data_IF_670254193876
#
_entry.id   IF_670254193876
#
_cell.length_a   1.000
_cell.length_b   1.000
_cell.length_c   1.000
_cell.angle_alpha   90.00
_cell.angle_beta   90.00
_cell.angle_gamma   90.00
#
_symmetry.space_group_name_H-M   'P 1'
#
loop_
_entity.id
_entity.type
_entity.pdbx_description
1 polymer ?
#
# COMPACT_ATOMS: atom_id res chain seq x y z
N UNK A 1 -7.34 -28.97 -13.32
CA UNK A 1 -7.01 -28.05 -14.63
C UNK A 1 -8.15 -28.36 -15.69
N UNK A 2 -9.13 -29.28 -16.36
CA UNK A 2 -9.99 -29.32 -17.16
C UNK A 2 -11.40 -28.72 -17.10
N UNK A 3 -11.58 -28.71 -16.21
CA UNK A 3 -13.13 -27.77 -15.44
C UNK A 3 -12.51 -26.64 -16.01
N UNK A 4 -11.32 -25.57 -15.62
CA UNK A 4 -10.75 -24.32 -15.13
C UNK A 4 -10.57 -23.65 -16.64
N UNK A 5 -10.11 -24.48 -17.87
CA UNK A 5 -9.74 -24.62 -18.88
C UNK A 5 -11.35 -24.72 -19.98
N UNK A 6 -12.08 -25.07 -19.51
CA UNK A 6 -13.39 -24.82 -19.75
C UNK A 6 -14.51 -23.74 -19.60
N UNK A 7 -13.93 -23.17 -18.48
CA UNK A 7 -15.07 -22.08 -18.03
C UNK A 7 -14.17 -20.68 -18.80
N UNK A 8 -13.10 -20.61 -18.68
CA UNK A 8 -11.86 -19.78 -19.68
C UNK A 8 -12.59 -20.12 -21.00
N UNK A 9 -12.92 -21.18 -21.67
CA UNK A 9 -13.50 -21.24 -23.19
C UNK A 9 -14.36 -21.07 -23.36
N UNK A 10 -15.63 -20.70 -22.18
CA UNK A 10 -16.72 -20.46 -22.16
C UNK A 10 -16.93 -19.34 -22.31
N UNK A 11 -16.61 -18.16 -21.53
CA UNK A 11 -15.96 -16.96 -21.49
C UNK A 11 -15.74 -16.21 -22.30
N UNK A 12 -14.43 -16.96 -22.94
CA UNK A 12 -14.38 -16.40 -24.57
C UNK A 12 -14.68 -16.52 -25.71
N UNK A 13 -15.90 -17.94 -25.89
CA UNK A 13 -17.31 -18.15 -26.72
C UNK A 13 -17.65 -17.10 -26.44
N UNK A 14 -18.22 -16.80 -25.46
CA UNK A 14 -19.85 -15.84 -24.95
C UNK A 14 -18.92 -14.47 -25.45
N UNK A 15 -18.07 -14.14 -25.49
CA UNK A 15 -17.41 -12.54 -25.82
C UNK A 15 -17.63 -13.12 -27.46
N UNK A 16 -17.01 -14.24 -28.12
CA UNK A 16 -16.93 -14.02 -29.20
C UNK A 16 -18.43 -14.14 -29.95
N UNK A 17 -19.64 -14.54 -29.45
CA UNK A 17 -20.67 -14.55 -29.47
C UNK A 17 -21.59 -13.79 -29.64
N UNK A 18 -21.14 -12.48 -28.33
CA UNK A 18 -21.92 -10.84 -28.29
C UNK A 18 -21.20 -9.84 -28.99
N UNK A 19 -19.63 -10.42 -29.74
CA UNK A 19 -19.04 -9.31 -30.82
C UNK A 19 -19.79 -8.91 -31.98
N UNK A 20 -20.79 -9.78 -32.56
CA UNK A 20 -21.67 -9.61 -33.77
C UNK A 20 -22.60 -8.81 -33.45
N UNK A 21 -23.24 -8.68 -32.20
CA UNK A 21 -24.42 -8.62 -31.43
C UNK A 21 -24.56 -7.23 -31.41
N UNK A 22 -23.21 -6.53 -31.00
CA UNK A 22 -22.80 -5.13 -31.13
C UNK A 22 -21.60 -4.78 -31.71
N UNK A 23 -21.04 -5.00 -32.79
CA UNK A 23 -20.19 -4.63 -33.96
C UNK A 23 -19.25 -4.06 -33.08
N UNK A 24 -18.62 -4.86 -31.94
CA UNK A 24 -17.05 -4.21 -31.38
C UNK A 24 -16.57 -5.58 -30.73
N UNK A 25 -15.03 -5.55 -31.15
CA UNK A 25 -14.66 -6.63 -30.64
C UNK A 25 -14.63 -6.76 -28.98
N UNK A 26 -15.24 -7.34 -28.38
CA UNK A 26 -14.89 -7.84 -26.78
C UNK A 26 -13.48 -8.67 -26.43
N UNK A 27 -12.58 -8.91 -27.09
CA UNK A 27 -11.78 -9.79 -26.60
C UNK A 27 -10.66 -9.25 -25.93
N UNK A 28 -10.36 -7.45 -26.36
CA UNK A 28 -9.87 -6.89 -25.72
C UNK A 28 -9.97 -6.41 -24.73
N UNK A 29 -11.43 -6.36 -23.95
CA UNK A 29 -11.77 -5.89 -22.90
C UNK A 29 -11.63 -7.14 -21.44
N UNK A 30 -11.35 -8.34 -22.08
CA UNK A 30 -10.98 -9.89 -21.02
C UNK A 30 -10.02 -10.03 -20.99
N UNK A 31 -9.45 -9.22 -19.70
CA UNK A 31 -8.21 -9.68 -19.33
C UNK A 31 -7.91 -11.14 -18.99
N UNK A 32 -7.39 -12.04 -20.09
CA UNK A 32 -7.06 -13.42 -19.66
C UNK A 32 -6.51 -13.98 -18.66
N UNK A 33 -5.80 -13.15 -18.27
CA UNK A 33 -4.90 -13.51 -17.24
C UNK A 33 -5.14 -13.34 -15.98
N UNK A 34 -6.11 -13.17 -16.10
CA UNK A 34 -7.29 -13.22 -14.15
C UNK A 34 -7.64 -14.91 -14.34
N UNK A 35 -8.36 -15.24 -15.31
CA UNK A 35 -8.66 -16.52 -15.46
C UNK A 35 -7.54 -17.55 -16.21
N UNK A 36 -6.30 -17.43 -16.00
CA UNK A 36 -5.00 -18.15 -16.60
C UNK A 36 -4.40 -17.94 -15.20
N UNK A 37 -4.04 -19.01 -14.67
CA UNK A 37 -3.34 -18.97 -13.15
C UNK A 37 -1.77 -18.49 -13.95
N UNK A 38 -0.87 -17.42 -13.50
CA UNK A 38 0.57 -17.50 -14.37
C UNK A 38 1.22 -18.83 -13.42
N UNK A 39 1.72 -19.71 -14.23
CA UNK A 39 2.43 -20.61 -13.74
C UNK A 39 4.14 -20.65 -14.17
N UNK A 40 4.62 -19.70 -14.36
CA UNK A 40 5.93 -19.52 -14.87
C UNK A 40 5.94 -18.31 -14.77
N UNK A 41 7.02 -17.59 -14.77
CA UNK A 41 7.54 -16.56 -14.56
C UNK A 41 7.59 -15.42 -15.45
N UNK A 42 7.15 -14.31 -15.43
CA UNK A 42 6.57 -12.57 -16.56
C UNK A 42 8.60 -12.16 -16.58
N UNK A 43 8.46 -11.84 -17.79
CA UNK A 43 9.92 -10.86 -17.54
C UNK A 43 9.31 -9.41 -18.94
N UNK A 44 9.75 -8.12 -17.92
CA UNK A 44 9.62 -6.75 -18.59
C UNK A 44 11.01 -6.34 -18.30
N UNK A 45 10.85 -5.38 -19.93
CA UNK A 45 12.52 -4.54 -19.59
C UNK A 45 12.42 -3.69 -18.61
N UNK A 46 13.60 -3.27 -18.34
CA UNK A 46 13.90 -2.71 -17.50
C UNK A 46 13.52 -2.93 -15.71
N UNK A 47 12.79 -4.11 -15.39
CA UNK A 47 11.71 -4.10 -14.10
C UNK A 47 12.21 -5.67 -14.07
N UNK A 48 13.02 -6.51 -14.79
CA UNK A 48 13.14 -7.90 -15.26
C UNK A 48 12.28 -8.87 -14.62
N UNK A 49 12.45 -9.96 -14.26
CA UNK A 49 11.32 -11.12 -14.34
C UNK A 49 10.68 -11.36 -12.83
N UNK A 50 9.20 -11.55 -12.90
CA UNK A 50 8.49 -11.79 -11.83
C UNK A 50 8.11 -13.43 -11.40
N UNK A 51 8.54 -13.95 -9.95
CA UNK A 51 8.21 -15.02 -10.07
C UNK A 51 6.56 -15.01 -9.52
N UNK A 52 5.89 -16.06 -10.12
CA UNK A 52 4.51 -16.05 -10.00
C UNK A 52 4.21 -15.85 -8.00
N UNK A 53 3.08 -14.63 -7.79
CA UNK A 53 2.69 -14.61 -6.79
C UNK A 53 1.41 -15.72 -6.24
N UNK A 54 1.96 -16.54 -5.49
CA UNK A 54 1.39 -18.11 -5.44
C UNK A 54 0.24 -17.76 -4.19
N UNK A 55 -0.88 -18.16 -4.17
CA UNK A 55 -1.51 -18.25 -2.36
C UNK A 55 -1.58 -19.41 -1.88
N UNK A 56 -0.88 -19.83 -0.80
CA UNK A 56 -0.55 -20.69 -0.34
C UNK A 56 -2.38 -21.44 0.45
N UNK A 57 -2.95 -21.99 -0.02
CA UNK A 57 -4.34 -22.72 0.16
C UNK A 57 -4.77 -21.80 1.09
N UNK A 58 -5.81 -20.88 0.87
CA UNK A 58 -6.96 -19.97 1.16
C UNK A 58 -7.83 -20.60 0.83
N UNK A 59 -8.96 -21.23 1.97
CA UNK A 59 -9.98 -21.57 2.01
C UNK A 59 -10.79 -22.18 0.41
N UNK A 60 -10.16 -23.51 0.79
CA UNK A 60 -10.72 -24.55 -0.65
C UNK A 60 -10.65 -23.80 -2.67
N UNK A 61 -10.50 -22.46 -2.01
CA UNK A 61 -10.07 -21.72 -3.73
C UNK A 61 -9.00 -22.60 -4.34
N UNK A 62 -8.73 -23.16 -5.60
CA UNK A 62 -8.13 -23.40 -6.64
C UNK A 62 -6.81 -22.63 -6.22
N UNK A 63 -5.22 -22.79 -5.84
CA UNK A 63 -3.98 -22.01 -6.08
C UNK A 63 -4.33 -20.70 -7.27
N UNK A 64 -4.58 -19.69 -6.56
CA UNK A 64 -4.77 -18.66 -7.35
C UNK A 64 -3.13 -17.99 -7.64
N UNK A 65 -2.50 -17.98 -8.61
CA UNK A 65 -1.32 -17.65 -9.21
C UNK A 65 -1.43 -16.23 -10.17
N UNK A 66 -1.11 -15.32 -9.98
CA UNK A 66 -0.99 -14.49 -10.59
C UNK A 66 0.13 -13.69 -10.87
N UNK A 67 0.63 -12.96 -12.29
CA UNK A 67 1.51 -11.95 -12.03
C UNK A 67 1.72 -10.82 -12.49
N UNK A 68 1.98 -9.68 -12.56
CA UNK A 68 2.14 -8.14 -12.40
C UNK A 68 1.51 -8.29 -14.32
N UNK A 69 0.73 -7.37 -14.02
CA UNK A 69 0.20 -6.53 -15.72
C UNK A 69 1.78 -5.99 -15.77
N UNK A 70 2.35 -5.91 -17.85
CA UNK A 70 2.93 -5.10 -18.25
C UNK A 70 2.77 -3.56 -17.60
N UNK A 71 3.95 -3.13 -17.39
CA UNK A 71 4.54 -1.56 -16.58
C UNK A 71 3.72 -0.89 -17.74
N UNK A 72 3.66 -0.37 -18.78
CA UNK A 72 2.81 0.38 -19.68
C UNK A 72 1.09 -0.10 -19.32
N UNK A 73 0.92 -1.35 -18.91
CA UNK A 73 -0.89 -1.22 -18.21
C UNK A 73 -0.69 -0.88 -16.63
N UNK A 74 -0.02 -0.67 -15.87
CA UNK A 74 0.23 -0.13 -14.95
C UNK A 74 -0.49 1.59 -14.55
N UNK A 75 -0.35 2.19 -15.53
CA UNK A 75 -0.38 3.83 -15.49
C UNK A 75 0.60 4.55 -14.31
N UNK A 76 1.72 3.76 -14.36
CA UNK A 76 2.52 4.30 -13.58
C UNK A 76 2.68 5.87 -13.73
N UNK A 77 2.75 7.01 -13.18
CA UNK A 77 3.59 8.12 -13.74
C UNK A 77 4.09 8.97 -12.47
N UNK A 78 5.12 9.96 -12.58
CA UNK A 78 5.67 10.56 -11.65
C UNK A 78 5.33 11.81 -11.32
N UNK A 79 4.13 12.77 -10.54
CA UNK A 79 4.43 13.81 -10.60
C UNK A 79 5.19 14.71 -9.50
N UNK A 80 6.21 15.49 -9.43
CA UNK A 80 7.12 16.43 -8.78
C UNK A 80 6.20 17.50 -8.20
N UNK A 81 5.92 17.87 -7.23
CA UNK A 81 5.03 18.85 -6.89
C UNK A 81 6.42 19.49 -5.63
N UNK A 82 6.35 20.90 -5.41
CA UNK A 82 6.81 22.11 -4.67
C UNK A 82 5.90 22.59 -4.33
N UNK A 83 6.46 23.85 -2.97
CA UNK A 83 5.20 24.62 -2.53
C UNK A 83 6.13 26.13 -2.82
N UNK A 84 5.45 27.28 -3.52
CA UNK A 84 6.52 28.76 -3.85
C UNK A 84 5.78 29.50 -3.36
N UNK A 85 4.87 30.05 -2.62
CA UNK A 85 3.71 30.77 -2.76
C UNK A 85 2.31 30.25 -3.34
N UNK A 86 2.77 29.52 -4.05
CA UNK A 86 1.44 28.59 -4.89
C UNK A 86 2.40 27.15 -5.35
N UNK A 87 1.13 26.25 -5.52
CA UNK A 87 1.70 24.70 -5.72
C UNK A 87 2.21 24.89 -7.40
N UNK A 88 3.45 24.69 -7.44
CA UNK A 88 4.26 24.13 -8.50
C UNK A 88 4.66 22.63 -8.92
N UNK A 89 4.18 22.29 -10.37
CA UNK A 89 3.97 21.13 -11.24
C UNK A 89 5.58 20.34 -11.35
N UNK A 90 6.25 19.35 -11.79
CA UNK A 90 7.25 18.91 -12.56
C UNK A 90 7.26 17.49 -13.11
N UNK A 91 7.82 16.99 -13.98
CA UNK A 91 8.44 15.72 -13.99
C UNK A 91 9.56 15.11 -12.93
N UNK A 92 10.15 14.31 -13.01
CA UNK A 92 11.39 13.95 -12.53
C UNK A 92 12.92 14.60 -12.93
N UNK A 93 12.67 15.37 -14.08
CA UNK A 93 13.67 15.94 -14.36
C UNK A 93 13.63 17.30 -13.96
N UNK A 94 12.36 17.69 -13.37
CA UNK A 94 12.29 19.19 -12.70
C UNK A 94 12.44 19.44 -11.09
N UNK A 95 13.26 18.05 -10.51
CA UNK A 95 14.04 18.17 -9.15
C UNK A 95 14.51 18.61 -9.06
N UNK A 96 14.62 19.37 -8.41
CA UNK A 96 16.09 20.45 -7.53
C UNK A 96 16.81 19.42 -6.94
N UNK A 97 18.28 19.79 -7.25
CA UNK A 97 19.41 18.82 -6.22
C UNK A 97 19.70 18.78 -4.95
N UNK A 98 20.47 17.90 -4.22
CA UNK A 98 20.23 18.11 -3.03
C UNK A 98 19.01 18.76 -2.00
N UNK A 99 18.33 18.42 -2.67
CA UNK A 99 17.09 18.62 -2.28
C UNK A 99 16.77 17.21 -0.87
N UNK A 100 15.65 18.01 0.36
CA UNK A 100 14.48 16.74 0.72
C UNK A 100 13.40 16.15 -0.14
N UNK A 101 13.64 15.44 -0.41
CA UNK A 101 12.33 14.73 -1.57
C UNK A 101 11.47 13.50 -0.34
N UNK A 102 9.95 13.34 -0.51
CA UNK A 102 9.05 11.90 0.37
C UNK A 102 8.04 11.98 -1.27
N UNK A 103 8.04 10.87 -1.50
CA UNK A 103 7.40 9.76 -2.31
C UNK A 103 6.05 9.49 -1.26
N UNK A 104 4.89 9.86 -2.65
CA UNK A 104 3.92 9.65 -1.71
C UNK A 104 3.14 8.17 -2.35
N UNK A 105 2.74 7.37 -2.44
CA UNK A 105 2.63 5.43 -3.26
C UNK A 105 0.81 5.69 -2.63
N UNK A 106 -0.38 5.67 -3.06
CA UNK A 106 -1.49 5.16 -2.62
C UNK A 106 -1.84 3.57 -2.79
N UNK A 107 -2.77 3.63 -2.24
CA UNK A 107 -3.23 1.87 -1.70
C UNK A 107 -4.21 1.29 -2.98
N UNK A 108 -4.15 0.33 -2.47
CA UNK A 108 -5.50 -0.64 -3.83
C UNK A 108 -7.02 0.00 -3.56
N UNK A 109 -7.26 0.81 -4.95
CA UNK A 109 -8.75 1.18 -5.27
C UNK A 109 -8.01 3.03 -4.94
N UNK A 110 -7.06 3.60 -4.51
CA UNK A 110 -7.01 4.78 -4.17
C UNK A 110 -6.09 5.73 -5.44
N UNK A 111 -6.57 6.51 -5.82
CA UNK A 111 -5.65 7.85 -6.35
C UNK A 111 -4.88 8.58 -6.05
N UNK A 112 -3.75 9.12 -6.41
CA UNK A 112 -2.63 10.30 -5.91
C UNK A 112 -3.63 11.83 -5.90
N UNK A 113 -4.63 11.86 -6.08
CA UNK A 113 -5.56 12.77 -6.18
C UNK A 113 -6.50 12.70 -5.03
N UNK A 114 -7.18 11.87 -4.57
CA UNK A 114 -7.85 11.75 -3.16
C UNK A 114 -7.29 12.76 -2.09
N UNK A 115 -8.46 12.64 -1.39
CA UNK A 115 -8.52 13.88 -0.40
C UNK A 115 -7.69 13.40 0.85
N UNK A 116 -7.64 12.11 1.21
CA UNK A 116 -6.76 11.50 2.09
C UNK A 116 -4.89 11.63 1.87
N UNK A 117 -4.89 11.89 0.85
CA UNK A 117 -3.43 11.54 0.13
C UNK A 117 -2.75 13.04 -0.06
N UNK A 118 -4.00 13.89 -0.36
CA UNK A 118 -3.62 15.49 -0.55
C UNK A 118 -3.28 16.29 0.65
N UNK A 119 -4.26 15.42 2.04
CA UNK A 119 -3.95 15.79 3.13
C UNK A 119 -2.13 15.69 3.77
N UNK A 120 -2.34 14.47 3.60
CA UNK A 120 -1.02 13.96 3.89
C UNK A 120 0.66 14.78 3.25
N UNK A 121 0.29 15.14 1.66
CA UNK A 121 0.94 15.91 1.25
C UNK A 121 1.31 17.48 1.76
N UNK A 122 0.31 17.83 2.01
CA UNK A 122 0.15 19.47 2.75
C UNK A 122 1.00 19.38 4.38
N UNK A 123 0.69 18.37 4.60
CA UNK A 123 1.67 17.60 5.93
C UNK A 123 3.09 18.06 5.55
N UNK A 124 3.45 16.84 4.24
CA UNK A 124 4.89 16.93 3.73
C UNK A 124 5.72 18.10 3.19
N UNK A 125 4.78 18.48 2.39
CA UNK A 125 5.34 20.33 2.21
C UNK A 125 5.92 21.00 3.10
N UNK A 126 5.55 20.59 4.76
CA UNK A 126 6.03 21.44 5.81
C UNK A 126 7.28 20.95 6.22
N UNK A 127 7.98 19.32 5.79
CA UNK A 127 8.85 18.96 6.27
C UNK A 127 9.97 18.41 5.11
N UNK A 128 9.44 18.46 3.46
CA UNK A 128 10.03 18.36 2.37
C UNK A 128 9.94 19.37 1.67
N UNK A 129 11.36 19.62 0.52
CA UNK A 129 11.34 20.59 0.01
C UNK A 129 10.21 20.06 -1.35
N UNK A 130 10.07 18.96 -1.43
CA UNK A 130 9.69 18.23 -2.69
C UNK A 130 8.71 17.18 -2.80
N UNK A 131 7.55 17.05 -3.15
CA UNK A 131 6.93 15.64 -3.56
C UNK A 131 6.70 14.72 -4.16
N UNK A 132 7.16 13.55 -4.62
CA UNK A 132 6.86 12.81 -5.50
C UNK A 132 5.11 12.25 -5.42
N UNK A 133 4.31 12.69 -6.13
CA UNK A 133 3.12 11.94 -5.96
C UNK A 133 3.23 10.87 -7.05
N UNK A 134 2.96 9.26 -6.75
CA UNK A 134 3.08 8.51 -7.27
C UNK A 134 1.69 8.03 -8.33
N UNK A 135 1.26 8.21 -9.21
CA UNK A 135 -0.07 7.69 -9.79
C UNK A 135 0.21 5.98 -10.45
N UNK A 136 -0.78 5.05 -9.91
CA UNK A 136 -0.66 4.18 -10.32
C UNK A 136 -1.89 2.79 -10.24
N UNK A 137 -3.07 3.64 -10.53
CA UNK A 137 -4.38 3.09 -10.31
C UNK A 137 -4.84 2.49 -10.88
N UNK A 138 -4.75 2.09 -12.64
CA UNK A 138 -4.35 1.13 -13.04
C UNK A 138 -4.22 -0.28 -12.51
N UNK A 139 -3.09 -0.52 -12.06
CA UNK A 139 -2.50 -1.51 -11.32
C UNK A 139 -2.94 -1.54 -10.25
N UNK A 140 -3.59 -0.77 -9.64
CA UNK A 140 -3.86 -0.62 -7.86
C UNK A 140 -5.75 -0.95 -8.08
N UNK A 141 -5.93 -0.90 -9.08
CA UNK A 141 -7.68 -1.09 -9.12
C UNK A 141 -7.54 -1.91 -10.86
N UNK A 142 -7.54 -3.34 -11.07
CA UNK A 142 -7.47 -3.58 -12.25
C UNK A 142 -9.41 -4.30 -12.93
N UNK A 143 -9.72 -3.67 -13.82
CA UNK A 143 -10.33 -3.91 -14.54
C UNK A 143 -10.76 -5.46 -14.47
N UNK A 144 -11.58 -6.59 -14.54
CA UNK A 144 -11.59 -7.86 -15.00
C UNK A 144 -12.39 -7.69 -16.18
N UNK A 145 -13.67 -6.97 -16.47
CA UNK A 145 -14.55 -7.46 -17.67
C UNK A 145 -15.89 -6.04 -17.34
N UNK A 146 -15.55 -5.47 -18.22
CA UNK A 146 -16.76 -4.00 -18.39
C UNK A 146 -16.86 -3.54 -17.03
N UNK A 147 -15.76 -3.31 -16.46
CA UNK A 147 -15.53 -2.16 -15.50
C UNK A 147 -16.19 -3.12 -13.85
N UNK A 148 -16.85 -4.49 -14.05
CA UNK A 148 -17.17 -4.87 -13.24
C UNK A 148 -16.34 -5.21 -12.31
N UNK A 149 -16.06 -4.99 -10.90
CA UNK A 149 -14.87 -5.50 -10.08
C UNK A 149 -15.05 -7.03 -9.05
N UNK A 150 -14.73 -8.24 -9.60
CA UNK A 150 -14.81 -8.97 -8.70
C UNK A 150 -13.91 -9.08 -7.73
N UNK A 151 -14.22 -7.65 -6.83
CA UNK A 151 -13.73 -7.50 -5.68
C UNK A 151 -12.11 -8.11 -5.46
N UNK A 152 -12.59 -9.78 -5.06
CA UNK A 152 -11.44 -10.40 -4.50
C UNK A 152 -10.08 -11.01 -5.09
N UNK A 153 -10.31 -11.15 -7.06
CA UNK A 153 -9.66 -10.99 -8.04
C UNK A 153 -8.57 -10.07 -8.13
N UNK A 154 -9.33 -8.62 -7.90
CA UNK A 154 -8.75 -7.43 -8.43
C UNK A 154 -7.41 -7.19 -7.43
N UNK A 155 -8.05 -7.91 -6.06
CA UNK A 155 -6.76 -7.36 -4.71
C UNK A 155 -5.28 -8.15 -4.93
N UNK A 156 -5.78 -9.54 -5.70
CA UNK A 156 -4.55 -10.79 -5.50
C UNK A 156 -3.88 -10.18 -6.76
N UNK A 157 -4.20 -9.45 -7.97
CA UNK A 157 -3.63 -9.07 -9.25
C UNK A 157 -3.11 -7.88 -9.04
N UNK A 158 -3.71 -6.71 -8.07
CA UNK A 158 -2.84 -5.13 -7.60
C UNK A 158 -2.02 -5.86 -6.83
N UNK A 159 -1.79 -7.10 -6.15
CA UNK A 159 -0.36 -7.37 -4.86
C UNK A 159 0.17 -8.21 -6.11
N UNK A 160 -0.01 -8.46 -6.94
CA UNK A 160 1.41 -9.13 -7.65
C UNK A 160 1.54 -7.81 -8.79
N UNK A 161 0.23 -6.73 -9.20
CA UNK A 161 1.20 -5.66 -10.08
C UNK A 161 2.01 -4.28 -8.67
N UNK A 162 1.66 -4.89 -7.55
CA UNK A 162 2.81 -3.46 -6.72
C UNK A 162 4.18 -4.14 -6.61
N UNK A 163 4.27 -5.52 -7.11
CA UNK A 163 5.96 -5.86 -7.06
C UNK A 163 6.41 -5.15 -8.26
N UNK A 164 6.04 -5.22 -9.33
CA UNK A 164 6.54 -4.36 -10.34
C UNK A 164 6.13 -2.64 -10.80
N UNK A 165 5.17 -2.17 -10.09
CA UNK A 165 5.39 -0.92 -9.20
C UNK A 165 6.29 -0.29 -8.60
N UNK A 166 6.77 -1.19 -7.61
CA UNK A 166 7.71 -1.08 -6.39
C UNK A 166 9.17 -1.28 -7.72
N UNK A 167 9.38 -1.93 -8.27
CA UNK A 167 10.39 -1.64 -9.27
C UNK A 167 10.73 -0.78 -10.19
N UNK A 168 9.25 0.25 -10.70
CA UNK A 168 9.55 1.32 -11.36
C UNK A 168 9.64 2.24 -10.71
N UNK A 169 9.01 2.33 -9.54
CA UNK A 169 9.52 2.93 -8.19
C UNK A 169 10.83 3.16 -8.17
N UNK A 170 11.67 1.82 -7.64
CA UNK A 170 13.04 1.59 -7.52
C UNK A 170 13.79 2.33 -8.33
N UNK A 171 13.78 2.32 -10.02
CA UNK A 171 14.04 2.80 -10.53
C UNK A 171 14.05 4.12 -10.83
N UNK A 172 13.01 4.82 -11.14
CA UNK A 172 12.74 6.25 -10.62
C UNK A 172 13.73 6.51 -9.25
N UNK A 173 13.89 6.06 -8.01
CA UNK A 173 14.43 6.09 -6.97
C UNK A 173 16.36 6.14 -7.77
N UNK A 174 16.89 5.60 -8.06
CA UNK A 174 18.14 5.82 -9.00
C UNK A 174 18.39 6.63 -9.74
N UNK A 175 17.19 7.10 -10.46
CA UNK A 175 17.30 8.08 -11.57
C UNK A 175 17.44 9.45 -10.59
N UNK A 176 16.78 9.53 -9.23
CA UNK A 176 16.99 10.89 -8.68
C UNK A 176 18.40 10.62 -8.02
N UNK A 177 18.95 10.18 -7.65
CA UNK A 177 20.05 10.16 -7.09
C UNK A 177 21.42 10.33 -8.38
N UNK A 178 21.59 9.07 -9.20
CA UNK A 178 22.43 9.46 -9.78
C UNK A 178 22.28 10.43 -10.95
N UNK A 179 21.02 11.40 -11.33
CA UNK A 179 20.79 12.03 -12.44
C UNK A 179 20.53 13.69 -12.35
N UNK A 180 19.86 13.77 -10.83
CA UNK A 180 19.36 14.78 -9.99
C UNK A 180 20.40 15.16 -8.76
N UNK A 181 21.22 14.03 -8.46
CA UNK A 181 22.13 14.85 -7.40
C UNK A 181 21.42 14.84 -6.01
N UNK A 182 20.13 13.45 -5.73
CA UNK A 182 19.51 13.46 -4.81
C UNK A 182 20.30 12.35 -3.76
N UNK A 183 20.57 12.94 -2.37
CA UNK A 183 21.47 11.89 -1.01
C UNK A 183 20.31 11.14 -0.84
N UNK A 184 20.20 9.20 -1.11
CA UNK A 184 19.13 8.59 -0.39
C UNK A 184 18.93 8.79 0.62
N UNK A 185 19.61 9.27 1.55
CA UNK A 185 19.46 10.27 2.73
C UNK A 185 18.49 10.67 3.02
N UNK A 186 18.25 11.70 2.16
CA UNK A 186 17.53 12.71 2.47
C UNK A 186 16.12 12.11 1.12
N UNK A 187 15.95 10.90 1.20
CA UNK A 187 14.86 10.36 0.40
C UNK A 187 13.86 9.55 1.51
N UNK A 188 12.51 10.10 1.39
CA UNK A 188 11.41 9.27 2.55
C UNK A 188 10.22 8.62 1.47
N UNK A 189 10.25 7.35 1.78
CA UNK A 189 8.80 6.71 0.58
C UNK A 189 7.81 6.55 2.09
N UNK A 190 6.92 7.36 1.77
CA UNK A 190 5.32 7.12 2.34
C UNK A 190 3.97 6.48 1.95
N UNK A 191 3.72 5.58 1.88
CA UNK A 191 2.65 4.81 1.58
C UNK A 191 1.66 3.70 1.86
N UNK A 192 0.42 3.85 1.54
CA UNK A 192 -0.96 3.70 2.26
C UNK A 192 -0.98 2.30 1.97
N UNK A 193 -1.81 1.03 2.43
CA UNK A 193 -2.36 0.02 2.71
C UNK A 193 -1.42 -0.68 1.35
N UNK A 194 -1.98 -1.15 0.33
CA UNK A 194 -1.13 -1.81 -0.82
C UNK A 194 0.31 -1.16 -1.13
N UNK A 195 0.18 0.23 -1.19
CA UNK A 195 1.44 1.13 -1.65
C UNK A 195 2.55 0.92 -0.64
N UNK A 196 1.83 1.03 0.41
CA UNK A 196 2.96 0.67 2.21
C UNK A 196 3.38 -0.61 1.66
N UNK A 197 3.06 -1.97 1.26
CA UNK A 197 3.82 -3.18 0.49
C UNK A 197 4.47 -2.80 -0.89
N UNK A 198 3.80 -1.84 -1.21
CA UNK A 198 4.95 -1.20 -2.43
C UNK A 198 6.19 -0.82 -2.33
N UNK A 199 6.29 -0.29 -1.06
CA UNK A 199 7.43 -0.05 -0.37
C UNK A 199 8.87 -0.90 -0.20
N UNK A 200 8.22 -1.86 -0.02
CA UNK A 200 9.32 -2.71 0.44
C UNK A 200 9.48 -3.67 -1.05
N UNK A 201 8.61 -3.82 -1.90
CA UNK A 201 9.58 -3.97 -3.74
C UNK A 201 9.96 -3.13 -4.08
N UNK A 202 10.17 -1.53 -4.02
CA UNK A 202 10.95 -0.80 -4.40
C UNK A 202 12.35 -0.71 -3.45
N UNK A 203 12.28 -1.13 -2.36
CA UNK A 203 13.58 -1.35 -1.60
C UNK A 203 14.48 -2.55 -1.48
N UNK A 204 13.48 -3.57 -1.82
CA UNK A 204 14.29 -4.66 -2.30
C UNK A 204 15.10 -4.72 -3.94
N UNK A 205 14.39 -3.96 -4.17
CA UNK A 205 14.56 -3.99 -6.08
C UNK A 205 15.85 -2.57 -6.35
N UNK A 206 15.85 -1.69 -4.80
CA UNK A 206 17.50 -0.46 -5.25
C UNK A 206 18.11 -1.37 -4.84
N UNK A 207 18.02 -1.78 -3.57
CA UNK A 207 19.18 -2.40 -2.67
C UNK A 207 19.94 -3.58 -3.58
N UNK A 208 19.59 -4.65 -3.95
CA UNK A 208 19.74 -5.70 -5.22
C UNK A 208 20.42 -5.23 -6.53
N UNK A 209 19.57 -4.05 -7.00
CA UNK A 209 20.15 -4.06 -8.27
C UNK A 209 21.05 -2.93 -8.47
N UNK A 210 20.94 -1.79 -7.22
CA UNK A 210 21.68 -0.63 -7.26
C UNK A 210 22.41 -0.15 -5.84
N UNK A 211 22.57 -1.30 -4.84
CA UNK A 211 23.29 -1.25 -3.78
C UNK A 211 22.96 0.21 -3.05
N UNK A 212 21.70 0.49 -3.10
CA UNK A 212 20.82 1.88 -2.62
C UNK A 212 19.76 1.39 -1.73
N UNK A 213 20.20 2.48 -0.30
CA UNK A 213 19.33 2.06 0.83
C UNK A 213 18.89 3.48 0.96
N UNK A 214 16.93 3.97 0.84
CA UNK A 214 16.94 5.06 1.16
C UNK A 214 16.91 5.61 3.05
N UNK A 215 16.48 6.79 3.06
CA UNK A 215 16.69 7.35 4.42
C UNK A 215 15.59 6.81 5.36
N UNK A 216 14.31 6.95 4.48
CA UNK A 216 13.13 6.63 5.84
C UNK A 216 12.36 5.92 4.81
N UNK A 217 11.61 5.04 5.38
CA UNK A 217 10.15 4.57 5.16
C UNK A 217 9.20 4.98 6.27
N UNK A 218 7.87 4.93 5.80
CA UNK A 218 6.56 5.01 6.49
C UNK A 218 5.23 4.79 6.26
N UNK A 219 5.12 3.40 6.34
CA UNK A 219 3.90 2.47 5.94
C UNK A 219 3.30 2.64 6.76
N UNK A 220 1.92 3.28 5.93
CA UNK A 220 0.55 3.15 6.73
C UNK A 220 -0.66 2.29 6.10
N UNK A 221 -0.61 1.35 7.43
CA UNK A 221 -1.58 0.23 7.62
C UNK A 221 -1.66 -0.95 6.54
N UNK A 222 -0.24 -1.49 5.94
CA UNK A 222 -0.23 -2.18 5.21
C UNK A 222 -0.88 -3.09 5.07
N UNK A 223 -1.38 -3.61 3.61
CA UNK A 223 -2.42 -4.88 3.65
C UNK A 223 -1.66 -5.85 4.41
N UNK A 224 -2.47 -7.18 4.70
CA UNK A 224 -1.97 -8.69 5.54
C UNK A 224 -2.88 -9.70 4.38
N UNK A 225 -3.72 -8.93 3.66
CA UNK A 225 -4.29 -10.31 2.89
C UNK A 225 -3.97 -9.51 1.60
N UNK A 226 -2.96 -10.26 0.19
CA UNK A 226 -3.09 -11.50 0.19
C UNK A 226 -1.29 -11.86 0.60
N UNK A 227 -0.88 -10.86 1.16
CA UNK A 227 0.98 -11.00 1.70
C UNK A 227 0.92 -12.47 2.66
N UNK A 228 -0.20 -12.51 3.47
CA UNK A 228 -0.04 -13.51 4.88
C UNK A 228 -0.22 -14.89 4.68
N UNK A 229 -0.92 -15.02 3.60
CA UNK A 229 -1.35 -16.31 2.84
C UNK A 229 -0.44 -16.39 1.33
N UNK A 230 -0.12 -15.57 0.97
CA UNK A 230 1.36 -15.84 -0.31
C UNK A 230 2.52 -16.07 0.08
N UNK A 231 3.41 -16.30 -1.14
CA UNK A 231 4.84 -16.91 -1.07
C UNK A 231 5.73 -15.32 -1.26
N UNK A 232 5.12 -14.24 -1.09
CA UNK A 232 5.67 -13.14 -0.72
C UNK A 232 5.34 -12.66 0.33
N UNK A 233 6.38 -12.93 1.23
CA UNK A 233 6.08 -12.54 2.73
C UNK A 233 6.50 -10.99 2.76
N UNK A 234 6.49 -9.75 3.26
CA UNK A 234 6.79 -8.87 3.42
C UNK A 234 7.33 -8.54 4.93
N UNK A 235 8.77 -8.02 5.16
CA UNK A 235 8.97 -7.88 5.94
C UNK A 235 10.15 -6.19 5.83
N UNK A 236 9.15 -4.96 6.39
CA UNK A 236 10.12 -3.87 6.44
C UNK A 236 11.18 -3.66 6.91
N UNK A 237 11.63 -4.48 7.93
CA UNK A 237 13.53 -4.58 8.54
C UNK A 237 13.79 -4.10 7.56
N UNK A 238 14.72 -3.00 7.28
CA UNK A 238 16.06 -2.83 6.31
C UNK A 238 15.27 -2.46 5.02
N UNK A 239 14.22 -1.90 4.25
CA UNK A 239 13.51 -1.78 3.97
C UNK A 239 13.98 0.29 3.58
N UNK A 240 14.48 0.47 4.60
CA UNK A 240 15.31 1.97 4.53
C UNK A 240 16.10 2.29 6.01
N UNK A 241 16.86 3.13 5.98
CA UNK A 241 17.22 3.20 7.24
C UNK A 241 16.62 2.96 8.66
N UNK A 242 15.31 3.78 8.45
CA UNK A 242 14.46 3.96 10.27
C UNK A 242 13.04 3.55 8.75
N UNK A 243 12.39 2.39 9.80
CA UNK A 243 11.06 1.95 8.97
C UNK A 243 10.02 2.16 9.89
N UNK A 244 9.16 3.23 9.91
CA UNK A 244 7.89 3.30 10.54
C UNK A 244 6.67 2.78 10.00
N UNK A 245 6.02 2.10 10.83
CA UNK A 245 4.67 1.41 10.35
C UNK A 245 3.82 1.64 11.03
N UNK A 246 2.51 2.23 10.68
CA UNK A 246 0.92 2.64 11.27
C UNK A 246 -0.04 1.67 11.37
N UNK A 247 -0.14 0.55 11.89
CA UNK A 247 -1.45 0.10 12.69
C UNK A 247 -2.66 0.38 12.32
N UNK A 248 -4.12 0.96 11.80
CA UNK A 248 -5.12 1.06 11.76
C UNK A 248 -6.52 0.44 12.12
N UNK A 249 -6.15 -0.68 11.33
CA UNK A 249 -7.02 -1.68 10.66
C UNK A 249 -5.82 -3.24 10.63
N UNK A 250 -6.76 -4.19 11.28
CA UNK A 250 -6.11 -5.46 10.97
C UNK A 250 -7.33 -6.62 10.96
N UNK A 251 -5.91 -7.42 9.80
CA UNK A 251 -6.74 -9.11 10.16
C UNK A 251 -6.37 -10.37 10.43
N UNK A 252 -7.15 -10.64 11.57
CA UNK A 252 -6.49 -11.88 11.75
C UNK A 252 -5.74 -12.93 10.82
N UNK A 253 -4.45 -14.02 11.15
CA UNK A 253 -4.09 -14.46 9.87
C UNK A 253 -4.89 -16.06 10.12
N UNK A 254 -6.04 -15.94 10.81
CA UNK A 254 -6.63 -17.34 10.98
C UNK A 254 -7.90 -17.04 9.87
N UNK A 255 -8.19 -18.16 8.44
CA UNK A 255 -8.86 -17.81 7.69
C UNK A 255 -10.17 -17.98 8.51
N UNK A 256 -10.46 -18.36 8.87
CA UNK A 256 -11.88 -18.52 9.25
C UNK A 256 -12.21 -17.21 9.99
N UNK A 257 -11.62 -16.92 11.37
CA UNK A 257 -12.12 -15.57 12.24
C UNK A 257 -11.90 -14.11 11.42
N UNK A 258 -10.66 -14.27 10.29
CA UNK A 258 -10.99 -13.03 9.52
C UNK A 258 -11.94 -12.80 8.37
N UNK A 259 -12.65 -13.45 8.24
CA UNK A 259 -13.80 -13.60 7.16
C UNK A 259 -14.70 -13.07 8.00
N UNK A 260 -14.87 -13.70 9.48
CA UNK A 260 -15.99 -13.31 10.51
C UNK A 260 -16.32 -11.97 11.13
N UNK A 261 -15.36 -11.58 11.47
CA UNK A 261 -14.75 -10.37 12.11
C UNK A 261 -14.60 -8.72 11.40
N UNK A 262 -13.76 -9.08 9.89
CA UNK A 262 -12.82 -8.24 9.40
C UNK A 262 -13.95 -7.42 8.32
N UNK A 263 -14.84 -8.10 7.91
CA UNK A 263 -15.84 -7.32 7.19
C UNK A 263 -15.14 -7.12 5.82
N UNK A 264 -15.69 -6.31 4.60
CA UNK A 264 -14.85 -5.90 3.61
C UNK A 264 -14.02 -4.63 3.82
N UNK A 265 -14.30 -3.84 4.96
CA UNK A 265 -13.52 -2.73 5.22
C UNK A 265 -12.30 -2.45 6.03
N UNK A 266 -11.64 -3.56 6.13
CA UNK A 266 -10.51 -3.90 7.14
C UNK A 266 -9.12 -5.18 6.25
N UNK A 267 -8.37 -4.40 6.66
CA UNK A 267 -7.11 -5.14 5.41
C UNK A 267 -5.52 -4.92 6.09
N UNK A 268 -5.39 -4.12 6.83
CA UNK A 268 -4.42 -4.21 7.22
C UNK A 268 -3.63 -5.43 8.44
N UNK A 269 -2.25 -5.36 8.30
CA UNK A 269 -1.13 -6.32 9.13
C UNK A 269 -1.51 -6.09 10.66
N UNK A 270 -1.30 -7.38 11.16
CA UNK A 270 -1.04 -7.41 12.77
C UNK A 270 0.61 -7.61 13.17
N UNK A 271 1.06 -8.24 12.05
CA UNK A 271 2.27 -8.53 12.13
C UNK A 271 3.14 -7.46 12.01
N UNK A 272 4.28 -6.78 13.39
CA UNK A 272 5.14 -5.75 13.38
C UNK A 272 6.13 -6.06 12.10
N UNK A 273 6.38 -5.28 11.50
CA UNK A 273 7.33 -5.65 10.16
C UNK A 273 8.31 -4.06 10.26
N UNK A 274 8.09 -3.44 11.10
CA UNK A 274 9.00 -1.97 10.96
C UNK A 274 10.01 -1.86 11.96
N UNK A 275 11.09 -1.27 12.20
CA UNK A 275 12.03 -0.46 13.22
C UNK A 275 11.00 0.04 14.71
N UNK A 276 10.08 1.04 14.29
CA UNK A 276 8.87 1.11 15.21
C UNK A 276 7.56 0.89 14.68
N UNK A 277 6.55 0.38 15.08
CA UNK A 277 5.23 -0.14 14.67
C UNK A 277 4.20 0.21 15.35
N UNK A 278 3.55 1.23 15.29
CA UNK A 278 2.61 2.28 15.77
C UNK A 278 0.90 1.41 15.84
N UNK A 279 0.40 0.72 16.36
CA UNK A 279 -0.93 0.78 16.82
C UNK A 279 -2.01 1.51 16.92
N UNK A 280 -3.05 1.94 16.61
CA UNK A 280 -3.85 2.88 16.59
C UNK A 280 -5.24 2.57 17.57
N UNK A 281 -5.79 2.75 18.61
CA UNK A 281 -7.00 2.19 19.26
C UNK A 281 -7.14 0.72 19.31
N UNK A 282 -5.74 -0.14 19.19
CA UNK A 282 -5.96 -1.15 18.91
C UNK A 282 -6.25 -2.37 19.50
N UNK A 283 -6.35 -2.58 21.52
CA UNK A 283 -7.48 -2.93 21.69
C UNK A 283 -9.08 -2.62 21.65
N UNK A 284 -9.96 -1.92 20.87
CA UNK A 284 -10.95 -1.79 20.25
C UNK A 284 -10.70 -1.92 19.02
N UNK A 285 -9.90 -2.56 17.95
CA UNK A 285 -9.63 -2.09 16.35
C UNK A 285 -10.68 -3.15 15.98
N UNK A 286 -11.03 -4.22 16.61
CA UNK A 286 -12.18 -5.39 16.43
C UNK A 286 -13.37 -4.30 15.51
N UNK A 287 -13.55 -2.76 16.78
CA UNK A 287 -14.69 -1.82 15.70
C UNK A 287 -13.84 -1.07 14.92
N UNK A 288 -14.96 -0.79 14.29
CA UNK A 288 -14.19 0.84 13.39
C UNK A 288 -13.63 1.68 14.00
N UNK A 289 -12.71 2.13 12.86
CA UNK A 289 -12.12 4.03 14.07
C UNK A 289 -12.86 4.68 14.12
N UNK A 290 -12.91 5.38 15.20
CA UNK A 290 -13.62 6.52 15.66
C UNK A 290 -13.91 7.57 14.32
N UNK A 291 -15.35 7.76 14.28
CA UNK A 291 -16.26 8.38 13.19
C UNK A 291 -16.30 7.70 11.87
N UNK A 292 -15.77 6.08 11.98
CA UNK A 292 -16.18 5.66 10.22
C UNK A 292 -16.94 4.98 10.35
N UNK A 293 -18.03 4.38 11.20
CA UNK A 293 -19.25 4.07 11.38
C UNK A 293 -19.73 3.17 10.43
N UNK A 294 -18.61 1.74 9.84
CA UNK A 294 -19.28 0.99 8.74
C UNK A 294 -18.59 1.68 7.09
N UNK A 295 -18.25 2.66 7.33
CA UNK A 295 -17.76 3.10 5.61
C UNK A 295 -16.30 2.66 5.22
N UNK A 296 -16.43 2.14 3.96
CA UNK A 296 -15.44 1.72 3.30
C UNK A 296 -13.87 1.77 3.58
N UNK A 297 -13.00 1.41 3.71
CA UNK A 297 -11.49 1.59 4.00
C UNK A 297 -10.66 2.95 4.91
N UNK A 298 -12.25 3.77 5.68
CA UNK A 298 -12.26 4.80 6.54
C UNK A 298 -11.14 4.50 7.97
N UNK A 299 -11.67 3.22 8.08
CA UNK A 299 -11.10 2.50 9.54
C UNK A 299 -9.27 2.31 8.87
N UNK A 300 -8.75 2.32 7.60
CA UNK A 300 -7.59 2.29 7.23
C UNK A 300 -7.16 3.52 6.70
N UNK A 301 -7.65 4.58 6.29
CA UNK A 301 -7.08 5.74 5.97
C UNK A 301 -6.93 6.63 7.28
N UNK A 302 -7.37 6.16 8.82
CA UNK A 302 -7.10 6.46 9.67
C UNK A 302 -5.73 6.68 10.14
N UNK A 303 -4.82 5.56 9.37
CA UNK A 303 -3.69 5.82 9.29
C UNK A 303 -2.34 7.12 9.22
N UNK A 304 -3.47 7.37 7.58
CA UNK A 304 -2.92 8.25 6.70
C UNK A 304 -3.22 9.73 7.58
N UNK A 305 -5.04 9.64 8.33
CA UNK A 305 -4.95 10.77 8.75
C UNK A 305 -4.15 11.32 10.33
N UNK A 306 -3.84 10.35 10.77
CA UNK A 306 -2.83 9.93 12.00
C UNK A 306 -1.62 10.27 11.72
N UNK A 307 -1.19 10.21 10.67
CA UNK A 307 0.80 10.45 10.10
C UNK A 307 0.31 11.86 9.66
N UNK A 308 -0.80 12.44 8.61
CA UNK A 308 -0.98 13.73 8.47
C UNK A 308 -1.08 15.19 9.42
N UNK A 309 -2.05 14.26 10.47
CA UNK A 309 -1.97 15.08 12.11
C UNK A 309 -0.47 15.63 12.88
N UNK A 310 0.18 14.50 12.53
CA UNK A 310 1.75 14.47 13.07
C UNK A 310 2.66 15.35 12.72
N UNK A 311 2.13 15.76 11.10
CA UNK A 311 3.19 16.30 10.51
C UNK A 311 3.03 17.94 10.79
N UNK A 312 1.50 18.06 11.05
CA UNK A 312 0.78 19.68 11.57
C UNK A 312 1.30 20.24 12.75
N UNK A 313 1.91 19.37 13.92
CA UNK A 313 1.92 19.39 15.60
C UNK A 313 0.92 19.25 16.08
N UNK A 314 0.79 18.11 16.12
CA UNK A 314 -0.06 17.80 17.64
C UNK A 314 0.58 16.14 18.23
N UNK A 315 0.16 16.36 19.43
CA UNK A 315 0.90 15.30 20.29
C UNK A 315 0.73 14.07 21.06
N UNK A 316 0.63 13.40 19.89
CA UNK A 316 0.75 11.56 19.85
C UNK A 316 1.72 11.37 20.92
N UNK A 317 1.55 11.29 21.86
CA UNK A 317 2.12 10.53 23.01
C UNK A 317 1.82 9.20 23.00
N UNK A 318 2.96 8.42 23.05
CA UNK A 318 3.32 6.98 22.54
C UNK A 318 3.89 6.26 23.44
N UNK A 319 3.64 4.68 23.64
CA UNK A 319 3.74 3.88 24.73
C UNK A 319 3.96 2.74 24.45
N UNK A 320 5.06 2.05 24.61
CA UNK A 320 5.26 0.30 24.34
C UNK A 320 4.17 -0.55 24.56
N UNK A 321 3.56 -1.08 24.22
CA UNK A 321 2.83 -1.78 24.31
C UNK A 321 3.07 -2.87 25.08
N UNK A 322 2.16 -3.58 25.74
CA UNK A 322 2.32 -4.88 26.21
C UNK A 322 2.27 -6.08 24.86
N UNK A 323 3.15 -7.26 25.67
CA UNK A 323 3.48 -8.44 24.25
C UNK A 323 1.98 -9.45 23.85
N UNK A 324 1.06 -8.80 24.96
CA UNK A 324 -0.77 -9.19 24.40
C UNK A 324 -1.34 -7.97 24.10
N UNK A 325 -1.04 -7.78 22.75
CA UNK A 325 -1.75 -6.51 22.40
C UNK A 325 -3.60 -6.16 22.28
N UNK A 326 -4.15 -7.34 22.74
CA UNK A 326 -4.85 -7.11 22.73
C UNK A 326 -5.68 -7.20 24.48
N UNK A 327 -4.77 -6.08 24.80
CA UNK A 327 -4.95 -5.98 26.60
C UNK A 327 -5.36 -5.01 26.32
N UNK A 328 -6.07 -4.42 26.79
CA UNK A 328 -6.47 -2.87 26.84
C UNK A 328 -4.99 -1.70 27.43
N UNK A 329 -4.89 -1.04 26.42
CA UNK A 329 -3.64 -0.13 26.67
C UNK A 329 -4.23 1.52 27.41
N UNK A 330 -3.91 2.50 28.25
CA UNK A 330 -4.66 3.16 28.47
C UNK A 330 -3.75 3.86 29.39
N UNK A 331 -3.40 5.49 29.83
CA UNK A 331 -2.10 6.03 30.60
C UNK A 331 -3.29 7.40 31.66
N UNK A 332 -2.93 7.64 32.88
CA UNK A 332 -3.50 8.92 33.50
C UNK A 332 -3.46 10.01 32.89
N UNK A 333 -2.38 10.78 32.79
CA UNK A 333 -2.14 12.06 32.06
C UNK A 333 -3.30 12.49 30.70
N UNK A 334 -2.99 11.14 30.07
CA UNK A 334 -3.78 11.43 28.81
C UNK A 334 -5.73 10.57 28.41
N UNK A 335 -6.13 10.74 29.83
CA UNK A 335 -7.41 10.70 29.98
C UNK A 335 -7.63 8.34 30.25
N UNK A 336 -6.56 8.16 30.77
CA UNK A 336 -6.61 6.57 30.78
C UNK A 336 -5.55 5.63 31.72
N UNK A 337 -4.80 4.59 31.84
CA UNK A 337 -4.07 3.77 32.97
C UNK A 337 -3.40 2.46 32.06
N UNK A 338 -1.82 1.96 31.83
CA UNK A 338 -1.59 0.92 31.05
C UNK A 338 0.38 0.88 31.28
N UNK A 339 0.96 -0.14 31.46
CA UNK A 339 1.97 -0.34 32.12
C UNK A 339 3.34 -0.43 31.31
N UNK A 340 4.29 0.76 31.14
CA UNK A 340 5.70 0.43 30.81
C UNK A 340 6.47 -0.51 29.80
N UNK A 341 7.66 -0.68 28.96
CA UNK A 341 8.40 0.87 29.09
C UNK A 341 9.95 -0.13 28.07
N UNK A 342 10.54 1.07 26.95
CA UNK A 342 11.59 0.35 26.71
C UNK A 342 11.49 1.07 25.17
N UNK A 343 12.84 0.78 24.41
CA UNK A 343 12.88 2.25 23.21
C UNK A 343 13.11 2.20 21.75
N UNK A 344 12.08 1.22 21.17
CA UNK A 344 11.83 1.16 20.00
C UNK A 344 11.50 -0.68 19.57
N UNK A 345 9.83 -0.39 19.62
CA UNK A 345 9.20 -1.68 19.48
C UNK A 345 7.69 -1.73 18.80
N UNK A 346 6.59 -1.88 19.82
CA UNK A 346 5.45 -2.16 19.33
C UNK A 346 5.03 -0.99 20.07
N UNK A 347 4.32 0.05 19.49
CA UNK A 347 3.90 0.91 20.23
C UNK A 347 2.33 1.47 20.02
N UNK A 348 1.66 1.85 21.21
CA UNK A 348 0.14 1.97 21.42
C UNK A 348 -0.12 3.42 21.31
N UNK A 349 -0.99 3.55 20.45
CA UNK A 349 -1.68 5.18 20.59
C UNK A 349 -2.94 5.00 20.70
N UNK A 350 -3.48 6.33 21.61
CA UNK A 350 -5.32 6.35 21.08
C UNK A 350 -5.45 7.74 20.87
N UNK A 351 -6.26 7.78 19.89
CA UNK A 351 -6.80 9.09 19.11
C UNK A 351 -7.74 9.17 19.45
N UNK A 352 -8.33 10.74 19.23
CA UNK A 352 -9.83 11.43 19.22
C UNK A 352 -10.37 11.19 17.94
N UNK A 353 -11.84 11.00 18.32
CA UNK A 353 -12.69 11.02 16.74
C UNK A 353 -12.51 12.22 15.47
N UNK A 354 -11.17 13.57 15.85
CA UNK A 354 -11.40 14.20 15.17
C UNK A 354 -9.70 14.52 15.28
N UNK A 355 -8.56 13.84 14.50
CA UNK A 355 -7.39 14.39 14.50
C UNK A 355 -6.65 15.18 14.56
N UNK A 356 -7.42 15.75 13.19
CA UNK A 356 -7.48 16.91 12.61
C UNK A 356 -8.13 18.23 13.34
N UNK A 357 -8.84 18.46 14.80
CA UNK A 357 -9.47 19.48 14.94
C UNK A 357 -8.44 20.64 15.41
N UNK A 358 -8.34 21.63 14.31
CA UNK A 358 -7.19 22.72 14.54
C UNK A 358 -6.31 22.52 15.57
N UNK A 359 -5.25 22.00 15.13
CA UNK A 359 -3.77 22.42 15.68
C UNK A 359 -3.73 23.77 15.69
N UNK A 360 -3.60 24.48 16.37
CA UNK A 360 -3.69 25.75 16.82
C UNK A 360 -2.65 26.77 17.01
#
# INVERSE_FOLDING_TARGET
>A
MVKFARLSFFLFSLAALVSPIFGQDYSAYLNNRIFQPCMKPVCYDDVGCFQPFKLQAYLGLPPVAACPQPPDELGVEFKVMRYNNSYEFFNLFGISPNSSVAYVIPGYRSEHTELFNMELVDGLLKHYDQIVLVRWDLGANPSLLFDIPVTRYNKFLAAANSEAVGRIIGNSIDFIVNNRSINPDNITLVGHGLGGNTIHFAADWIKEKYNLTVGKAVVLDPDAIPFYFSNKKISGKGDAKIVDVIHSTFVAPVPVLGQRFAGNTKTGALTPTGDSDYFINFPDSWNDQPGCDGLEFCSSHFSIMTFAASLHGCRFETKPCSSNIFQRFTSKEVGLDSSQTGPQGRICIKVSEKPIKRCS
#
